data_IF_217698488049
#
_entry.id   IF_217698488049
#
_cell.length_a   1.000
_cell.length_b   1.000
_cell.length_c   1.000
_cell.angle_alpha   90.00
_cell.angle_beta   90.00
_cell.angle_gamma   90.00
#
_symmetry.space_group_name_H-M   'P 1'
#
loop_
_entity.id
_entity.type
_entity.pdbx_description
1 polymer ?
#
# COMPACT_ATOMS: atom_id res chain seq x y z
N UNK A 1 15.07 -53.90 3.03
CA UNK A 1 15.51 -52.59 2.76
C UNK A 1 14.04 -51.75 3.47
N UNK A 2 13.82 -51.68 4.47
CA UNK A 2 13.09 -50.76 4.61
C UNK A 2 13.15 -49.53 4.74
N UNK A 3 12.24 -48.69 3.87
CA UNK A 3 11.92 -47.27 3.65
C UNK A 3 12.40 -46.22 5.03
N UNK A 4 12.50 -45.51 5.38
CA UNK A 4 12.58 -44.64 6.39
C UNK A 4 12.16 -43.50 5.11
N UNK A 5 10.20 -43.88 5.91
CA UNK A 5 8.75 -43.06 6.32
C UNK A 5 9.23 -42.04 6.47
N UNK A 6 10.26 -41.01 6.57
CA UNK A 6 10.02 -39.45 6.82
C UNK A 6 8.63 -38.87 6.54
N UNK A 7 7.81 -38.52 7.75
CA UNK A 7 6.92 -37.32 8.17
C UNK A 7 7.18 -36.71 7.59
N UNK A 8 6.50 -35.68 6.23
CA UNK A 8 6.41 -34.80 6.35
C UNK A 8 5.47 -33.61 6.54
N UNK A 9 4.93 -34.33 7.56
CA UNK A 9 3.78 -33.09 8.78
C UNK A 9 4.32 -33.01 9.36
N UNK A 10 5.58 -33.35 9.70
CA UNK A 10 6.36 -32.39 10.83
C UNK A 10 7.11 -30.86 10.30
N UNK A 11 7.28 -30.50 9.24
CA UNK A 11 7.55 -29.35 8.73
C UNK A 11 6.87 -28.38 8.82
N UNK A 12 5.49 -28.18 8.94
CA UNK A 12 4.31 -26.91 9.12
C UNK A 12 4.38 -26.70 10.74
N UNK A 13 5.13 -26.94 11.55
CA UNK A 13 5.89 -26.30 12.83
C UNK A 13 6.09 -24.65 12.13
N UNK A 14 4.79 -24.02 11.89
CA UNK A 14 4.89 -22.61 11.87
C UNK A 14 5.55 -22.02 12.67
N UNK A 15 6.82 -21.14 12.81
CA UNK A 15 7.22 -20.71 13.20
C UNK A 15 6.46 -19.36 13.82
N UNK A 16 5.89 -19.28 14.69
CA UNK A 16 4.91 -18.21 15.01
C UNK A 16 6.25 -16.89 15.00
N UNK A 17 5.80 -15.79 14.01
CA UNK A 17 7.15 -14.68 14.14
C UNK A 17 6.79 -14.40 15.33
N UNK A 18 8.15 -13.99 16.00
CA UNK A 18 7.59 -13.55 17.73
C UNK A 18 6.84 -11.74 17.50
N UNK A 19 5.61 -11.81 17.82
CA UNK A 19 4.77 -10.64 17.55
C UNK A 19 5.62 -9.45 18.59
N UNK A 20 4.91 -8.33 18.64
CA UNK A 20 4.85 -7.07 19.34
C UNK A 20 4.61 -6.77 19.55
N UNK A 21 3.68 -6.26 20.90
CA UNK A 21 2.70 -5.12 20.95
C UNK A 21 3.04 -3.60 20.01
N UNK A 22 1.57 -3.79 19.52
CA UNK A 22 1.69 -2.06 19.39
C UNK A 22 0.16 -1.70 19.46
N UNK A 23 0.35 -0.58 19.93
CA UNK A 23 -0.59 0.63 20.41
C UNK A 23 -0.76 1.24 19.92
N UNK A 24 -2.43 1.64 19.61
CA UNK A 24 -3.29 2.72 18.56
C UNK A 24 -2.73 3.92 18.95
N UNK A 25 -2.18 4.38 18.64
CA UNK A 25 -2.53 6.08 18.84
C UNK A 25 -3.59 7.31 18.78
N UNK A 26 -3.89 6.60 17.17
CA UNK A 26 -4.85 7.52 16.53
C UNK A 26 -5.44 6.63 15.29
N UNK A 27 -6.88 7.05 15.33
CA UNK A 27 -7.96 5.90 13.81
C UNK A 27 -8.40 7.38 13.46
N UNK A 28 -8.69 7.01 11.95
CA UNK A 28 -9.52 8.00 11.30
C UNK A 28 -10.43 7.18 9.81
N UNK A 29 -11.47 7.33 10.83
CA UNK A 29 -12.73 6.41 10.23
C UNK A 29 -12.90 7.40 8.66
N UNK A 30 -13.57 6.71 7.72
CA UNK A 30 -13.73 6.74 6.47
C UNK A 30 -14.75 5.85 6.08
N UNK A 31 -15.72 6.13 4.90
CA UNK A 31 -16.40 5.13 3.57
C UNK A 31 -17.59 4.44 4.54
N UNK A 32 -18.22 5.17 5.61
CA UNK A 32 -19.76 4.80 6.30
C UNK A 32 -20.81 4.95 5.30
N UNK A 33 -20.57 5.98 4.89
CA UNK A 33 -21.82 6.31 3.83
C UNK A 33 -21.98 5.64 2.41
N UNK A 34 -20.81 4.96 2.00
CA UNK A 34 -20.45 4.37 1.01
C UNK A 34 -20.66 2.84 1.04
N UNK A 35 -20.85 2.26 2.06
CA UNK A 35 -21.07 1.21 2.92
C UNK A 35 -19.52 0.52 2.66
N UNK A 36 -18.41 1.14 2.97
CA UNK A 36 -17.09 0.40 2.83
C UNK A 36 -16.65 0.94 4.09
N UNK A 37 -16.91 0.89 4.93
CA UNK A 37 -16.16 1.54 6.26
C UNK A 37 -14.51 0.95 6.27
N UNK A 38 -14.12 1.78 6.68
CA UNK A 38 -11.90 2.18 6.31
C UNK A 38 -11.71 2.85 7.16
N UNK A 39 -10.77 2.56 8.21
CA UNK A 39 -9.76 3.09 8.82
C UNK A 39 -8.74 3.06 8.68
N UNK A 40 -7.64 4.21 8.99
CA UNK A 40 -6.55 4.17 8.90
C UNK A 40 -6.08 4.30 10.28
N UNK A 41 -4.83 3.66 10.30
CA UNK A 41 -5.15 3.13 11.97
C UNK A 41 -3.09 3.46 12.07
N UNK A 42 -3.02 4.40 13.17
CA UNK A 42 -1.58 5.03 13.22
C UNK A 42 -1.42 4.27 14.72
N UNK A 43 -0.21 3.73 14.98
CA UNK A 43 0.32 2.62 15.98
C UNK A 43 1.74 3.57 16.23
N UNK A 44 1.91 3.85 17.78
CA UNK A 44 2.86 4.29 18.89
C UNK A 44 4.71 3.00 17.46
N UNK A 45 5.33 3.30 17.80
CA UNK A 45 6.56 2.78 17.10
C UNK A 45 7.05 2.29 18.99
N UNK A 46 7.05 0.75 18.58
CA UNK A 46 7.69 0.11 19.35
C UNK A 46 9.44 0.48 19.86
N UNK A 47 9.98 0.22 21.08
CA UNK A 47 10.97 0.23 21.23
C UNK A 47 12.09 -0.51 21.01
N UNK A 48 12.80 -0.68 19.87
CA UNK A 48 13.27 -1.57 19.44
C UNK A 48 14.65 -2.17 20.72
N UNK A 49 15.16 -3.41 20.23
CA UNK A 49 16.10 -3.65 21.23
C UNK A 49 17.56 -3.74 21.00
N UNK A 50 18.32 -3.72 21.73
CA UNK A 50 19.54 -3.22 21.43
C UNK A 50 20.16 -4.46 20.24
N UNK A 51 19.46 -5.60 20.12
CA UNK A 51 20.56 -6.65 18.99
C UNK A 51 19.03 -6.42 17.59
N UNK A 52 18.11 -5.69 17.58
CA UNK A 52 17.05 -5.24 16.78
C UNK A 52 17.97 -3.98 16.50
N UNK A 53 18.46 -3.04 16.35
CA UNK A 53 19.50 -1.35 16.91
C UNK A 53 20.67 -2.22 15.97
N UNK A 54 21.29 -3.47 16.17
CA UNK A 54 22.58 -3.65 15.61
C UNK A 54 22.15 -4.74 14.56
N UNK A 55 21.64 -5.25 14.29
CA UNK A 55 21.22 -6.10 12.82
C UNK A 55 20.14 -5.84 12.07
N UNK A 56 18.87 -4.71 12.41
CA UNK A 56 18.85 -4.01 11.11
C UNK A 56 17.40 -4.84 11.72
N UNK A 57 16.72 -5.62 12.55
CA UNK A 57 15.65 -6.51 12.37
C UNK A 57 14.40 -6.13 12.78
N UNK A 58 13.27 -6.37 12.60
CA UNK A 58 12.09 -6.00 12.90
C UNK A 58 11.60 -4.69 12.76
N UNK A 59 11.39 -4.07 13.88
CA UNK A 59 10.53 -2.42 13.40
C UNK A 59 11.63 -1.75 13.95
N UNK A 60 13.34 -1.95 14.05
CA UNK A 60 14.45 -0.87 14.10
C UNK A 60 14.21 -0.73 12.29
N UNK A 61 13.74 -1.19 11.68
CA UNK A 61 14.03 -0.73 9.57
C UNK A 61 12.80 -1.23 9.30
N UNK A 62 12.24 -0.39 8.92
CA UNK A 62 11.21 -0.62 7.91
C UNK A 62 10.56 0.47 6.86
N UNK A 63 10.05 0.10 5.77
CA UNK A 63 9.69 1.14 4.81
C UNK A 63 7.88 1.42 4.33
N UNK A 64 7.68 2.43 3.68
CA UNK A 64 6.41 1.93 2.71
C UNK A 64 6.00 0.97 2.33
N UNK A 65 5.08 0.33 1.98
CA UNK A 65 5.13 -0.99 1.44
C UNK A 65 5.62 -1.93 1.85
N UNK A 66 6.31 -1.71 2.73
CA UNK A 66 6.37 -3.66 4.02
C UNK A 66 5.50 -3.70 4.06
N UNK A 67 5.10 -5.27 4.48
CA UNK A 67 3.97 -5.74 5.00
C UNK A 67 3.95 -5.75 6.62
N UNK A 68 3.01 -5.36 7.26
CA UNK A 68 2.83 -5.45 8.66
C UNK A 68 1.63 -6.75 8.76
N UNK A 69 2.26 -8.13 9.77
CA UNK A 69 1.09 -9.25 9.75
C UNK A 69 0.31 -9.24 11.00
N UNK A 70 -1.24 -9.19 11.20
CA UNK A 70 -1.78 -8.68 12.61
C UNK A 70 -2.52 -10.16 12.79
N UNK A 71 -2.07 -10.57 14.17
CA UNK A 71 -2.25 -11.96 14.56
C UNK A 71 -4.14 -11.94 15.53
N UNK A 72 -4.97 -11.97 15.19
CA UNK A 72 -6.31 -11.72 15.22
C UNK A 72 -6.48 -12.02 17.12
N UNK A 73 -6.19 -13.15 17.30
CA UNK A 73 -6.15 -14.31 17.85
C UNK A 73 -4.69 -15.22 18.08
N UNK A 74 -4.63 -15.78 19.01
CA UNK A 74 -3.34 -16.80 19.40
C UNK A 74 -4.54 -18.07 18.65
N UNK A 75 -3.44 -18.46 17.87
CA UNK A 75 -3.73 -19.85 16.66
C UNK A 75 -4.11 -19.30 15.11
N UNK A 76 -5.20 -17.98 15.22
CA UNK A 76 -5.53 -17.42 13.94
C UNK A 76 -4.26 -17.59 13.06
N UNK A 77 -4.64 -17.55 11.53
CA UNK A 77 -3.84 -17.03 10.85
C UNK A 77 -3.42 -15.56 10.48
N UNK A 78 -2.21 -14.89 10.10
CA UNK A 78 -2.11 -13.88 10.47
C UNK A 78 -2.27 -13.18 8.84
N UNK A 79 -3.00 -11.66 8.90
CA UNK A 79 -3.39 -10.79 8.11
C UNK A 79 -2.46 -9.64 8.04
N UNK A 80 -1.82 -9.96 6.26
CA UNK A 80 -0.91 -8.89 6.43
C UNK A 80 -1.43 -7.41 5.53
N UNK A 81 -1.23 -6.25 6.02
CA UNK A 81 -1.43 -4.81 5.59
C UNK A 81 -0.18 -4.12 5.24
N UNK A 82 0.04 -3.84 3.98
CA UNK A 82 0.78 -2.62 3.64
C UNK A 82 0.85 -1.38 4.23
N UNK A 83 2.03 -1.16 4.53
CA UNK A 83 2.35 0.09 5.62
C UNK A 83 2.19 1.24 4.48
N UNK A 84 1.61 2.23 5.28
CA UNK A 84 1.34 3.76 4.75
C UNK A 84 2.95 4.76 5.26
N UNK A 85 3.55 4.16 6.11
CA UNK A 85 4.67 4.71 6.58
C UNK A 85 5.87 4.27 6.88
N UNK A 86 7.09 4.95 6.97
CA UNK A 86 8.56 4.15 7.34
C UNK A 86 8.62 4.70 8.60
N UNK A 87 9.69 3.67 8.96
CA UNK A 87 10.75 4.11 10.06
C UNK A 87 10.86 6.03 10.36
N UNK A 88 11.38 6.62 9.46
CA UNK A 88 11.77 7.96 9.24
C UNK A 88 10.18 8.45 9.93
N UNK A 89 9.01 8.06 9.56
CA UNK A 89 7.70 9.29 10.04
C UNK A 89 7.63 8.81 11.72
N UNK A 90 8.27 8.24 12.33
CA UNK A 90 7.94 7.90 13.83
C UNK A 90 6.77 7.67 14.22
N UNK A 91 6.30 6.62 13.20
CA UNK A 91 5.10 5.63 13.64
C UNK A 91 4.54 4.53 12.63
N UNK A 92 3.58 3.44 13.25
CA UNK A 92 3.47 2.64 12.43
C UNK A 92 2.30 2.99 11.36
N UNK A 93 1.86 3.00 10.46
CA UNK A 93 0.70 3.48 9.74
C UNK A 93 0.21 2.23 8.49
N UNK A 94 -1.09 1.77 8.93
CA UNK A 94 -1.58 1.38 7.52
C UNK A 94 -3.13 1.68 7.56
N UNK A 95 -3.36 0.96 6.05
CA UNK A 95 -5.21 1.08 6.17
C UNK A 95 -6.33 0.12 5.73
N UNK A 96 -7.05 -0.33 6.56
CA UNK A 96 -8.00 -1.57 6.80
C UNK A 96 -9.35 -0.99 6.50
N UNK A 97 -9.63 -1.64 5.70
CA UNK A 97 -11.35 -2.13 5.12
C UNK A 97 -11.87 -3.06 5.75
N UNK A 98 -13.06 -2.72 6.65
CA UNK A 98 -13.67 -3.43 7.54
C UNK A 98 -14.51 -4.72 6.57
N UNK A 99 -13.90 -5.62 6.26
CA UNK A 99 -15.25 -7.09 5.96
C UNK A 99 -15.98 -7.25 6.52
N UNK A 100 -17.33 -7.55 5.69
CA UNK A 100 -18.07 -8.61 6.64
C UNK A 100 -17.76 -9.91 7.52
N UNK A 101 -18.05 -10.30 8.48
CA UNK A 101 -17.59 -11.39 8.83
C UNK A 101 -15.82 -11.84 8.85
N UNK A 102 -15.23 -10.60 8.96
CA UNK A 102 -13.59 -10.37 8.58
C UNK A 102 -13.17 -10.40 9.97
N UNK A 103 -12.56 -11.36 10.69
CA UNK A 103 -12.17 -11.63 12.48
C UNK A 103 -10.67 -10.11 12.59
N UNK A 104 -10.08 -10.80 11.34
CA UNK A 104 -8.86 -9.60 11.88
C UNK A 104 -9.14 -7.66 11.62
N UNK A 105 -10.31 -7.55 10.22
CA UNK A 105 -10.49 -6.49 9.85
C UNK A 105 -11.65 -6.06 10.60
N UNK A 106 -12.86 -6.72 11.31
CA UNK A 106 -13.44 -6.35 12.50
C UNK A 106 -12.47 -5.96 13.71
N UNK A 107 -11.75 -6.57 14.19
CA UNK A 107 -11.16 -6.44 15.35
C UNK A 107 -10.33 -4.84 15.28
N UNK A 108 -9.30 -5.12 14.05
CA UNK A 108 -8.72 -3.63 13.72
C UNK A 108 -9.94 -2.76 13.33
N UNK A 109 -10.50 -2.51 13.14
CA UNK A 109 -11.80 -1.22 12.87
C UNK A 109 -12.68 -0.79 14.17
N UNK A 110 -12.14 -2.10 15.69
CA UNK A 110 -12.69 -1.58 16.65
C UNK A 110 -11.94 -0.71 17.76
N UNK A 111 -10.98 -1.44 17.42
CA UNK A 111 -9.76 -0.49 18.25
C UNK A 111 -9.78 0.71 18.39
N UNK A 112 -9.85 1.14 20.04
CA UNK A 112 -9.58 2.46 20.58
C UNK A 112 -8.14 3.07 20.88
N UNK A 113 -8.02 4.36 20.50
CA UNK A 113 -6.05 4.85 21.04
C UNK A 113 -6.43 4.23 22.73
N UNK A 114 -4.80 3.71 22.64
CA UNK A 114 -4.03 2.74 23.57
C UNK A 114 -4.55 1.35 23.73
N UNK A 115 -5.20 0.83 22.77
CA UNK A 115 -5.44 -0.13 22.89
C UNK A 115 -4.37 -1.43 22.30
N UNK A 116 -3.63 -2.45 22.08
CA UNK A 116 -2.54 -3.08 21.98
C UNK A 116 -3.01 -4.21 20.89
N UNK A 117 -2.14 -4.63 19.84
CA UNK A 117 -2.51 -5.79 19.02
C UNK A 117 -0.88 -6.04 18.28
N UNK A 118 -0.75 -7.29 18.87
CA UNK A 118 -0.06 -8.37 17.89
C UNK A 118 0.69 -8.26 16.67
N UNK A 119 1.45 -8.12 16.57
CA UNK A 119 2.10 -7.61 15.47
C UNK A 119 3.63 -8.00 14.81
N UNK A 120 3.83 -7.89 13.67
CA UNK A 120 5.19 -8.28 13.41
C UNK A 120 5.62 -8.08 11.81
N UNK A 121 6.91 -7.85 11.27
CA UNK A 121 6.86 -7.10 10.11
C UNK A 121 7.49 -7.92 8.89
N UNK A 122 7.01 -7.93 7.86
CA UNK A 122 7.53 -8.55 6.70
C UNK A 122 7.58 -8.26 5.54
N UNK A 123 9.41 -8.14 5.49
CA UNK A 123 9.77 -6.88 4.48
C UNK A 123 9.17 -7.50 2.81
N UNK A 124 8.92 -6.24 2.18
CA UNK A 124 8.76 -6.51 0.60
C UNK A 124 9.09 -5.55 -0.30
N UNK A 125 10.53 -6.17 -0.57
CA UNK A 125 11.67 -5.37 -1.57
C UNK A 125 11.21 -5.47 -2.84
N UNK A 126 10.16 -5.97 -3.14
CA UNK A 126 9.88 -5.82 -4.55
C UNK A 126 8.62 -4.57 -4.81
N UNK A 127 7.88 -4.03 -3.89
CA UNK A 127 7.29 -2.76 -4.10
C UNK A 127 7.61 -1.84 -3.27
N UNK A 128 8.55 -0.62 -4.25
CA UNK A 128 9.36 -0.02 -3.66
C UNK A 128 9.46 1.07 -4.71
N UNK A 129 9.52 2.69 -4.62
CA UNK A 129 10.07 3.42 -5.49
C UNK A 129 11.09 3.72 -6.37
N UNK A 130 12.39 2.72 -5.92
CA UNK A 130 13.05 3.09 -6.37
C UNK A 130 14.08 4.23 -6.13
N UNK A 131 15.54 4.07 -6.02
CA UNK A 131 16.48 5.24 -6.11
C UNK A 131 16.78 5.93 -6.99
N UNK A 132 16.82 7.26 -7.22
CA UNK A 132 16.89 8.23 -8.31
C UNK A 132 16.07 9.33 -8.45
N UNK A 133 15.58 10.13 -9.70
CA UNK A 133 14.93 11.01 -9.66
C UNK A 133 13.98 11.02 -10.34
N UNK A 134 14.07 9.92 -11.43
CA UNK A 134 13.05 9.55 -12.58
C UNK A 134 11.76 9.63 -11.66
N UNK A 135 10.54 9.96 -12.50
CA UNK A 135 9.07 10.18 -11.64
C UNK A 135 8.56 9.11 -11.48
N UNK A 136 7.45 9.31 -10.85
CA UNK A 136 6.94 8.06 -9.99
C UNK A 136 5.53 8.34 -10.60
N UNK A 137 4.63 7.36 -11.30
CA UNK A 137 3.12 7.13 -11.09
C UNK A 137 2.76 6.19 -10.22
N UNK A 138 2.07 6.94 -9.42
CA UNK A 138 1.37 6.22 -8.16
C UNK A 138 -0.27 5.87 -8.89
N UNK A 139 -0.52 4.78 -9.17
CA UNK A 139 -2.24 4.48 -8.97
C UNK A 139 -2.67 2.94 -7.83
N UNK A 140 -3.60 4.11 -7.40
CA UNK A 140 -4.56 2.92 -6.83
C UNK A 140 -5.70 3.42 -6.17
N UNK A 141 -6.57 2.64 -5.66
CA UNK A 141 -8.15 2.83 -5.67
C UNK A 141 -8.45 2.18 -4.17
N UNK A 142 -9.28 2.26 -3.20
CA UNK A 142 -9.63 2.14 -2.41
C UNK A 142 -8.14 1.84 -0.82
N UNK A 143 -8.43 0.98 -0.05
CA UNK A 143 -7.19 0.46 0.30
C UNK A 143 -5.77 0.78 -0.12
N UNK A 144 -5.43 0.30 -1.48
CA UNK A 144 -4.07 0.70 -1.97
C UNK A 144 -4.00 1.71 -2.31
N UNK A 145 -4.13 2.75 -1.75
CA UNK A 145 -3.32 4.30 -1.13
C UNK A 145 -2.59 4.66 -0.29
N UNK A 146 -2.55 3.47 0.78
CA UNK A 146 -2.26 3.18 1.93
C UNK A 146 -0.51 3.16 1.87
N UNK A 147 0.34 2.15 0.94
CA UNK A 147 1.65 2.12 0.51
C UNK A 147 1.81 3.60 -0.40
N UNK A 148 1.15 3.79 -0.93
CA UNK A 148 1.24 4.88 -2.30
C UNK A 148 1.46 6.26 -1.16
N UNK A 149 0.64 6.76 -0.51
CA UNK A 149 0.46 7.64 0.45
C UNK A 149 1.88 7.54 1.35
N UNK A 150 2.62 6.81 1.58
CA UNK A 150 3.77 6.47 2.40
C UNK A 150 5.01 6.77 1.40
N UNK A 151 4.50 6.58 0.20
CA UNK A 151 5.94 7.21 -1.06
C UNK A 151 5.97 8.74 -1.37
N UNK A 152 4.79 8.75 -0.99
CA UNK A 152 4.37 10.16 -1.66
C UNK A 152 5.14 11.09 -0.02
N UNK A 153 4.99 10.69 1.04
CA UNK A 153 5.10 10.72 2.65
C UNK A 153 6.56 11.31 2.04
N UNK A 154 7.80 9.87 1.63
CA UNK A 154 8.97 10.36 1.74
C UNK A 154 9.28 10.63 0.63
N UNK A 155 8.65 11.28 -0.72
CA UNK A 155 9.06 11.73 -1.23
C UNK A 155 9.91 13.06 -1.04
N UNK A 156 11.37 13.26 -0.14
CA UNK A 156 11.88 14.09 0.18
C UNK A 156 12.88 14.73 -0.75
N UNK A 157 13.19 14.00 -2.38
CA UNK A 157 13.92 14.29 -3.11
C UNK A 157 13.18 15.14 -4.15
N UNK A 158 11.72 15.39 -3.93
CA UNK A 158 10.92 15.84 -4.82
C UNK A 158 11.01 15.97 -6.20
N UNK A 159 10.92 14.47 -6.67
CA UNK A 159 11.09 13.68 -8.10
C UNK A 159 9.84 14.29 -8.33
N UNK A 160 9.34 14.47 -9.54
CA UNK A 160 8.28 14.15 -9.90
C UNK A 160 7.16 12.91 -9.69
N UNK A 161 6.18 13.04 -8.58
CA UNK A 161 4.86 11.72 -8.29
C UNK A 161 3.47 12.65 -8.88
N UNK A 162 2.87 11.72 -9.45
CA UNK A 162 1.70 11.88 -9.99
C UNK A 162 0.97 10.42 -9.37
N UNK A 163 0.03 11.25 -8.32
CA UNK A 163 -0.92 9.86 -8.35
C UNK A 163 -2.46 9.98 -9.00
N UNK A 164 -2.63 8.49 -9.22
CA UNK A 164 -4.01 8.47 -9.80
C UNK A 164 -4.88 7.33 -8.59
N UNK A 165 -6.07 8.41 -8.15
CA UNK A 165 -6.26 7.72 -7.11
C UNK A 165 -8.00 7.45 -7.39
N UNK A 166 -8.21 6.33 -6.69
CA UNK A 166 -9.45 5.47 -7.29
C UNK A 166 -10.38 5.63 -5.82
N UNK A 167 -11.63 6.08 -5.88
CA UNK A 167 -12.55 6.18 -4.33
C UNK A 167 -13.60 5.88 -4.88
N UNK A 168 -14.73 5.47 -3.88
CA UNK A 168 -16.50 5.65 -4.62
C UNK A 168 -17.43 7.04 -4.26
N UNK A 169 -16.35 7.67 -3.43
CA UNK A 169 -17.26 8.91 -3.47
C UNK A 169 -16.71 10.11 -2.20
N UNK A 170 -15.95 11.12 -2.79
CA UNK A 170 -14.93 12.15 -2.77
C UNK A 170 -15.29 13.10 -1.30
N UNK A 171 -16.52 12.49 -0.88
CA UNK A 171 -17.34 12.75 0.57
C UNK A 171 -16.82 11.74 1.78
N UNK A 172 -16.38 10.71 0.83
CA UNK A 172 -16.93 9.78 1.92
C UNK A 172 -15.75 8.51 2.24
N UNK A 173 -15.34 8.55 0.84
CA UNK A 173 -14.28 7.72 1.08
C UNK A 173 -12.59 8.53 0.18
N UNK A 174 -12.50 9.59 0.42
CA UNK A 174 -11.32 10.25 -0.12
C UNK A 174 -10.17 10.30 1.33
N UNK A 175 -9.72 9.04 1.47
CA UNK A 175 -8.28 8.59 1.92
C UNK A 175 -7.21 10.04 2.16
N UNK A 176 -6.64 10.61 3.27
CA UNK A 176 -5.56 11.33 3.38
C UNK A 176 -5.86 12.64 2.33
N UNK A 177 -6.87 13.20 2.36
CA UNK A 177 -7.34 14.55 1.83
C UNK A 177 -6.72 15.58 2.07
N UNK A 178 -6.29 15.73 3.56
CA UNK A 178 -5.55 16.81 4.21
C UNK A 178 -3.97 16.68 4.15
N UNK A 179 -3.92 15.20 4.00
CA UNK A 179 -1.82 14.85 3.89
C UNK A 179 -1.76 15.10 2.17
N UNK A 180 -3.12 15.02 1.39
CA UNK A 180 -2.29 14.93 0.00
C UNK A 180 -2.08 16.25 -0.65
N UNK A 181 -2.99 17.18 0.02
CA UNK A 181 -3.68 18.71 -0.06
C UNK A 181 -1.95 19.21 0.55
N UNK A 182 -1.19 19.30 1.52
CA UNK A 182 -0.21 19.50 1.99
C UNK A 182 1.17 19.28 1.41
N UNK A 183 1.06 17.59 0.96
CA UNK A 183 2.31 17.52 -0.11
C UNK A 183 2.24 18.21 -1.64
N UNK A 184 1.58 18.14 -1.72
CA UNK A 184 0.94 19.06 -2.93
C UNK A 184 1.54 20.85 -2.81
N UNK A 185 1.23 21.13 -1.88
CA UNK A 185 1.90 22.38 -1.46
C UNK A 185 3.54 22.48 -1.36
N UNK A 186 4.23 21.43 -0.62
CA UNK A 186 5.31 21.37 -0.24
C UNK A 186 6.04 20.63 -1.65
N UNK A 187 5.46 19.97 -2.85
CA UNK A 187 6.15 20.09 -3.97
C UNK A 187 6.40 18.20 -3.82
N UNK A 188 5.61 17.16 -2.62
CA UNK A 188 6.33 15.92 -2.46
C UNK A 188 5.15 15.49 -3.47
N UNK A 189 3.84 16.24 -4.05
CA UNK A 189 3.12 15.40 -5.05
C UNK A 189 2.91 16.54 -6.10
N UNK A 190 3.32 16.09 -7.12
CA UNK A 190 3.30 16.99 -8.51
C UNK A 190 2.01 17.31 -8.90
N UNK A 191 1.07 15.96 -8.86
CA UNK A 191 0.15 16.42 -9.60
C UNK A 191 -1.24 15.29 -8.59
N UNK A 192 -1.91 15.13 -8.66
CA UNK A 192 -3.19 14.14 -8.39
C UNK A 192 -4.55 14.11 -9.57
N UNK A 193 -4.96 12.86 -9.52
CA UNK A 193 -6.12 12.68 -10.92
C UNK A 193 -6.54 11.69 -9.98
N UNK A 194 -8.26 11.78 -9.49
CA UNK A 194 -9.10 11.40 -8.85
C UNK A 194 -9.97 10.55 -9.95
N UNK A 195 -10.58 9.44 -10.10
CA UNK A 195 -11.48 8.88 -10.16
C UNK A 195 -12.48 8.49 -9.43
N UNK A 196 -13.48 8.62 -9.21
CA UNK A 196 -15.03 8.44 -8.91
C UNK A 196 -15.83 7.55 -9.52
N UNK A 197 -16.04 6.06 -8.61
CA UNK A 197 -16.54 5.11 -8.84
C UNK A 197 -18.41 5.06 -8.90
N UNK A 198 -19.03 6.12 -8.01
CA UNK A 198 -20.24 6.19 -7.59
C UNK A 198 -20.77 7.74 -7.35
N UNK A 199 -20.06 8.50 -9.07
CA UNK A 199 -20.57 9.75 -9.09
C UNK A 199 -21.69 9.99 -10.33
N UNK A 200 -21.87 11.11 -10.79
CA UNK A 200 -23.01 11.17 -11.62
C UNK A 200 -22.47 11.04 -13.02
N UNK A 201 -21.72 10.54 -13.71
CA UNK A 201 -20.69 10.02 -14.29
C UNK A 201 -19.43 8.73 -13.59
N UNK A 202 -19.71 7.89 -13.42
CA UNK A 202 -18.85 7.14 -12.87
C UNK A 202 -17.46 6.71 -14.00
N UNK A 203 -16.24 6.99 -13.00
CA UNK A 203 -15.05 7.19 -13.51
C UNK A 203 -14.05 6.35 -12.58
N UNK A 204 -13.48 5.17 -13.73
CA UNK A 204 -12.16 4.73 -12.71
C UNK A 204 -10.89 4.95 -12.74
N UNK A 205 -9.97 4.34 -12.10
CA UNK A 205 -8.26 5.30 -11.97
C UNK A 205 -7.89 4.48 -13.53
N UNK A 206 -8.60 3.15 -14.05
CA UNK A 206 -7.72 3.39 -15.71
C UNK A 206 -8.43 4.09 -16.62
N UNK A 207 -9.51 4.47 -17.00
CA UNK A 207 -10.31 5.45 -17.56
C UNK A 207 -9.86 6.85 -17.11
N UNK A 208 -9.10 7.38 -16.09
CA UNK A 208 -8.45 8.47 -15.66
C UNK A 208 -7.21 8.25 -16.49
N UNK A 209 -6.44 7.72 -16.27
CA UNK A 209 -4.72 6.88 -17.40
C UNK A 209 -5.16 7.49 -18.72
N UNK A 210 -6.64 6.83 -19.30
CA UNK A 210 -6.41 7.02 -20.72
C UNK A 210 -6.94 8.72 -20.56
N UNK A 211 -7.61 9.71 -20.09
CA UNK A 211 -7.81 10.40 -20.32
C UNK A 211 -6.34 11.55 -20.23
N UNK A 212 -5.54 11.39 -18.94
CA UNK A 212 -3.87 11.25 -19.18
C UNK A 212 -2.89 10.99 -19.90
N UNK A 213 -3.51 10.12 -21.10
CA UNK A 213 -2.61 9.12 -22.28
C UNK A 213 -1.19 9.94 -22.30
N UNK A 214 -1.50 11.39 -22.76
CA UNK A 214 -0.31 11.77 -23.32
C UNK A 214 0.75 12.16 -22.45
N UNK A 215 0.54 12.21 -21.17
CA UNK A 215 1.01 12.88 -19.79
C UNK A 215 1.92 11.40 -19.56
N UNK A 216 1.13 10.41 -19.55
CA UNK A 216 1.22 9.44 -18.75
C UNK A 216 2.67 8.38 -19.74
N UNK A 217 2.38 8.42 -21.03
CA UNK A 217 3.27 8.22 -22.14
C UNK A 217 4.47 9.30 -21.97
N UNK A 218 4.60 10.37 -22.01
CA UNK A 218 5.65 11.12 -22.00
C UNK A 218 6.01 10.69 -20.60
N UNK A 219 5.84 10.65 -19.08
CA UNK A 219 6.35 10.59 -18.29
C UNK A 219 7.00 8.81 -18.47
N UNK A 220 6.84 8.11 -18.72
CA UNK A 220 7.34 6.92 -19.15
C UNK A 220 8.17 6.76 -19.67
N UNK A 221 8.13 7.66 -20.74
CA UNK A 221 9.64 7.46 -21.88
C UNK A 221 10.62 8.28 -21.55
N UNK A 222 10.35 9.28 -20.25
CA UNK A 222 11.35 10.07 -19.16
C UNK A 222 11.78 9.07 -18.24
N UNK A 223 11.43 7.65 -18.24
CA UNK A 223 12.25 6.72 -17.31
C UNK A 223 11.62 6.69 -16.22
N UNK A 224 9.86 7.16 -15.61
CA UNK A 224 8.63 7.09 -15.15
C UNK A 224 8.86 5.41 -14.63
N UNK A 225 8.51 5.30 -13.13
CA UNK A 225 8.13 3.95 -12.49
C UNK A 225 6.61 4.11 -12.09
N UNK A 226 6.71 3.00 -12.35
CA UNK A 226 4.80 2.71 -12.13
C UNK A 226 4.82 2.31 -11.13
N UNK A 227 3.71 1.99 -10.20
CA UNK A 227 3.49 1.28 -9.43
C UNK A 227 1.89 1.12 -8.67
N UNK A 228 1.39 0.02 -8.93
CA UNK A 228 0.00 -0.18 -8.28
C UNK A 228 -0.21 -0.68 -7.39
N UNK A 229 -1.32 -0.13 -6.59
CA UNK A 229 -1.87 -1.05 -5.78
C UNK A 229 -3.17 -0.96 -5.48
N UNK A 230 -3.72 -2.08 -5.82
CA UNK A 230 -5.18 -2.94 -5.16
C UNK A 230 -5.60 -3.70 -5.30
N UNK A 231 -7.35 -3.85 -5.41
CA UNK A 231 -7.28 -4.86 -6.11
C UNK A 231 -7.34 -5.43 -7.45
N UNK A 232 -7.70 -7.23 -7.57
CA UNK A 232 -7.23 -7.55 -9.37
C UNK A 232 -8.00 -7.33 -10.41
N UNK A 233 -8.88 -6.54 -10.05
CA UNK A 233 -9.65 -6.34 -11.44
C UNK A 233 -9.33 -4.88 -11.56
N UNK A 234 -9.22 -4.15 -10.55
CA UNK A 234 -8.56 -2.90 -10.92
C UNK A 234 -6.93 -2.93 -11.62
N UNK A 235 -6.24 -3.23 -10.70
CA UNK A 235 -4.94 -4.37 -11.69
C UNK A 235 -5.05 -4.37 -13.15
N UNK A 236 -5.87 -5.53 -13.36
CA UNK A 236 -6.27 -5.51 -14.52
C UNK A 236 -6.61 -4.33 -15.51
N UNK A 237 -7.11 -3.64 -15.40
CA UNK A 237 -7.96 -2.58 -15.75
C UNK A 237 -6.79 -1.87 -16.14
N UNK A 238 -5.87 -1.38 -15.59
CA UNK A 238 -4.68 -0.53 -15.17
C UNK A 238 -3.99 -0.96 -16.41
N UNK A 239 -3.23 -2.19 -16.40
CA UNK A 239 -2.69 -2.58 -16.90
C UNK A 239 -3.05 -2.81 -18.33
N UNK A 240 -4.16 -2.96 -18.74
CA UNK A 240 -4.88 -3.09 -20.20
C UNK A 240 -4.87 -1.66 -20.64
N UNK A 241 -5.44 -0.23 -19.87
CA UNK A 241 -4.78 1.36 -20.02
C UNK A 241 -3.69 0.80 -20.53
N UNK A 242 -2.58 0.81 -19.86
CA UNK A 242 -1.21 1.44 -19.90
C UNK A 242 -0.75 0.84 -21.41
N UNK A 243 -0.82 -0.66 -21.55
CA UNK A 243 -1.08 -1.46 -23.15
C UNK A 243 -1.62 -0.73 -24.03
N UNK A 244 -2.65 -0.05 -24.16
CA UNK A 244 -3.15 1.23 -25.41
C UNK A 244 -2.71 2.43 -24.98
N UNK A 245 -2.24 2.77 -24.02
CA UNK A 245 -1.33 4.45 -24.12
C UNK A 245 -0.20 4.11 -24.72
N UNK A 246 0.71 2.85 -24.52
CA UNK A 246 2.02 2.59 -24.45
C UNK A 246 2.15 1.98 -25.62
N UNK A 247 0.89 1.67 -26.82
CA UNK A 247 1.19 1.13 -28.13
C UNK A 247 1.94 2.27 -29.02
N UNK A 248 1.54 3.33 -28.82
CA UNK A 248 1.94 4.62 -29.94
C UNK A 248 3.59 4.63 -29.79
N UNK A 249 3.95 4.48 -28.66
CA UNK A 249 5.26 4.52 -28.93
C UNK A 249 6.54 3.56 -28.18
N UNK A 250 5.74 2.25 -28.85
CA UNK A 250 6.25 0.88 -29.22
C UNK A 250 6.72 0.60 -27.86
N UNK A 251 6.33 0.54 -26.41
CA UNK A 251 6.02 0.29 -25.39
C UNK A 251 5.21 -0.92 -24.86
N UNK A 252 5.67 -1.64 -23.94
CA UNK A 252 4.25 -2.51 -23.18
C UNK A 252 4.41 -2.68 -21.98
N UNK A 253 3.58 -3.18 -21.06
CA UNK A 253 4.08 -3.20 -19.80
C UNK A 253 4.29 -4.05 -19.59
N UNK A 254 4.43 -5.57 -19.93
CA UNK A 254 5.50 -6.41 -19.74
C UNK A 254 7.29 -5.96 -20.35
N UNK A 255 7.31 -4.76 -21.48
CA UNK A 255 8.60 -4.33 -21.31
C UNK A 255 9.19 -3.81 -19.82
N UNK A 256 8.12 -2.57 -19.47
CA UNK A 256 7.81 -2.20 -18.35
C UNK A 256 8.28 -3.17 -16.66
N UNK A 257 7.88 -4.41 -16.47
CA UNK A 257 8.36 -4.87 -15.65
C UNK A 257 9.24 -5.91 -15.80
N UNK A 258 9.74 -6.28 -17.07
CA UNK A 258 11.03 -7.10 -17.01
C UNK A 258 12.24 -6.10 -16.92
N UNK A 259 12.13 -4.67 -17.03
CA UNK A 259 12.74 -3.41 -16.48
C UNK A 259 12.70 -3.22 -15.44
N UNK A 260 11.52 -3.83 -14.06
CA UNK A 260 11.44 -3.57 -12.80
C UNK A 260 10.95 -1.88 -13.01
N UNK A 261 10.43 -1.65 -14.18
CA UNK A 261 10.13 0.11 -13.82
C UNK A 261 7.95 0.47 -13.68
N UNK A 262 7.97 -1.26 -13.89
CA UNK A 262 6.49 -1.90 -13.48
C UNK A 262 6.37 -2.54 -12.59
N UNK A 263 5.62 -2.60 -11.11
CA UNK A 263 5.57 -3.13 -10.13
C UNK A 263 4.34 -2.92 -9.34
N UNK A 264 3.64 -4.29 -8.52
CA UNK A 264 2.63 -4.22 -8.59
C UNK A 264 2.44 -5.17 -6.88
N UNK A 265 1.40 -4.27 -6.17
CA UNK A 265 1.43 -4.81 -4.70
C UNK A 265 -0.53 -4.95 -4.73
N UNK A 266 -0.85 -6.40 -5.22
CA UNK A 266 -2.18 -6.49 -5.46
C UNK A 266 -2.83 -7.64 -4.34
N UNK A 267 -4.09 -7.63 -4.45
CA UNK A 267 -4.82 -8.25 -3.20
C UNK A 267 -6.31 -9.08 -3.47
#
# INVERSE_FOLDING_TARGET
>A
GQALGLDLELAHHLVTPVSVGLTLVSRRDYGAEVQAPTSILRFALPRPTLWQRLTGSGFARFSAGDLIGIIPQTGAAPRFYSLASSRADGFIEFVVKRHPGGLCSGLLTALEPGDIVGAFLRPNPGFRPGRGRAPLILIGAGTGIGPLAGFVRANSPKRPAYLFFGMRHPKSDFFYDADISAWQETGQLSRLVTAVSRGAQPNYVQDALRTEAAEVARLICEGARVMVCGGRDMASGVADALAEILAPVGLTPAVLKAEGRYVEDVY
#
